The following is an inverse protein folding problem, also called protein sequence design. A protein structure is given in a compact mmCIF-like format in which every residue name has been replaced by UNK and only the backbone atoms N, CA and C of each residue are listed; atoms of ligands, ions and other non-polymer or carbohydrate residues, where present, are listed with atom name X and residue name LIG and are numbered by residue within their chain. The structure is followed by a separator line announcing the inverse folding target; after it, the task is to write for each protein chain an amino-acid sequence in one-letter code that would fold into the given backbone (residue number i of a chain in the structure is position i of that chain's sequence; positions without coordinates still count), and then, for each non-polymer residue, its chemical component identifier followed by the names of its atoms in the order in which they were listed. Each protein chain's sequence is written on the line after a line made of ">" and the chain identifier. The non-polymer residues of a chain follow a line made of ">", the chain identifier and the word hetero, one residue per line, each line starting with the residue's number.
data_IF_009838641206
#
_entry.id   IF_009838641206
#
_cell.length_a   1.000
_cell.length_b   1.000
_cell.length_c   1.000
_cell.angle_alpha   90.00
_cell.angle_beta   90.00
_cell.angle_gamma   90.00
#
_symmetry.space_group_name_H-M   'P 1'
#
loop_
_entity.id
_entity.type
_entity.pdbx_description
1 polymer ?
#
# COMPACT_ATOMS: atom_id res chain seq x y z
N UNK A 1 70.32 -11.11 -13.56
CA UNK A 1 68.56 -11.90 -14.29
C UNK A 1 67.95 -11.35 -13.16
N UNK A 2 66.73 -10.14 -13.13
CA UNK A 2 66.00 -9.83 -12.55
C UNK A 2 64.60 -9.91 -12.39
N UNK A 3 64.14 -11.36 -11.87
CA UNK A 3 62.87 -11.50 -12.20
C UNK A 3 62.10 -10.74 -11.76
N UNK A 4 61.15 -9.39 -13.06
CA UNK A 4 60.20 -8.91 -12.38
C UNK A 4 58.51 -10.18 -11.81
N UNK A 5 58.04 -9.23 -10.75
CA UNK A 5 56.95 -10.79 -10.14
C UNK A 5 55.72 -9.11 -10.34
N UNK A 6 55.27 -9.75 -11.51
CA UNK A 6 53.36 -9.52 -11.94
C UNK A 6 52.53 -9.79 -10.75
N UNK A 7 52.15 -8.63 -10.20
CA UNK A 7 51.10 -8.43 -9.61
C UNK A 7 49.75 -8.30 -10.12
N UNK A 8 48.86 -9.48 -10.89
CA UNK A 8 47.72 -9.50 -10.82
C UNK A 8 46.80 -9.20 -9.91
N UNK A 9 46.06 -7.56 -9.99
CA UNK A 9 45.13 -7.42 -8.78
C UNK A 9 43.63 -8.12 -9.81
N UNK A 10 43.30 -9.49 -9.24
CA UNK A 10 41.74 -9.52 -9.32
C UNK A 10 41.20 -8.50 -8.49
N UNK A 11 40.33 -7.69 -9.33
CA UNK A 11 39.08 -6.92 -8.76
C UNK A 11 37.97 -7.60 -9.45
N UNK A 12 37.82 -8.14 -7.39
CA UNK A 12 36.43 -9.37 -7.64
C UNK A 12 35.26 -8.06 -7.78
N UNK A 13 34.88 -7.77 -8.82
CA UNK A 13 33.06 -7.50 -9.19
C UNK A 13 32.41 -8.13 -8.41
N UNK A 14 32.10 -8.05 -7.21
CA UNK A 14 30.18 -8.28 -6.47
C UNK A 14 29.33 -8.22 -7.55
N UNK A 15 29.16 -9.26 -7.89
CA UNK A 15 27.79 -9.65 -8.53
C UNK A 15 26.40 -8.73 -7.60
N UNK A 16 26.30 -7.49 -8.33
CA UNK A 16 24.95 -7.12 -8.26
C UNK A 16 23.40 -8.31 -7.36
N UNK A 17 23.34 -8.41 -6.42
CA UNK A 17 21.86 -9.20 -6.39
C UNK A 17 20.92 -8.17 -6.51
N UNK A 18 20.01 -8.83 -7.10
CA UNK A 18 18.45 -8.06 -7.19
C UNK A 18 18.08 -8.29 -5.37
N UNK A 19 17.21 -7.04 -5.62
CA UNK A 19 16.29 -6.99 -4.47
C UNK A 19 14.51 -7.23 -4.44
N UNK A 20 14.54 -8.27 -3.74
CA UNK A 20 12.81 -8.93 -3.75
C UNK A 20 11.82 -8.52 -2.81
N UNK A 21 11.29 -8.16 -2.82
CA UNK A 21 10.16 -7.26 -1.97
C UNK A 21 9.12 -8.20 -2.31
N UNK A 22 8.11 -8.75 -1.08
CA UNK A 22 6.83 -9.05 -1.33
C UNK A 22 5.40 -8.80 -0.37
N UNK A 23 4.47 -8.05 -0.94
CA UNK A 23 3.65 -7.95 -0.27
C UNK A 23 2.48 -7.36 -0.89
N UNK A 24 1.14 -6.64 -0.17
CA UNK A 24 -0.18 -6.66 -0.78
C UNK A 24 -0.10 -5.57 -1.67
N UNK A 25 -1.53 -5.15 -2.15
CA UNK A 25 -1.12 -4.46 -3.80
C UNK A 25 -1.57 -2.35 -3.41
N UNK A 26 -1.10 -2.09 -2.49
CA UNK A 26 -2.01 -0.89 -2.24
C UNK A 26 -0.37 0.02 -2.95
N UNK A 27 0.51 -0.54 -1.56
CA UNK A 27 1.63 0.73 -1.96
C UNK A 27 2.72 0.28 -3.48
N UNK A 28 2.25 -0.72 -4.33
CA UNK A 28 2.72 -1.06 -5.36
C UNK A 28 3.75 -0.21 -6.15
N UNK A 29 2.74 0.81 -6.25
CA UNK A 29 2.88 2.08 -7.84
C UNK A 29 4.29 2.60 -7.19
N UNK A 30 4.37 3.20 -5.89
CA UNK A 30 5.46 4.00 -5.15
C UNK A 30 6.38 2.82 -4.91
N UNK A 31 6.75 1.62 -4.59
CA UNK A 31 7.50 0.85 -4.36
C UNK A 31 8.10 0.59 -5.71
N UNK A 32 7.21 0.65 -6.65
CA UNK A 32 7.79 -0.17 -8.62
C UNK A 32 8.90 1.51 -8.64
N UNK A 33 7.87 2.36 -8.51
CA UNK A 33 9.16 3.74 -8.54
C UNK A 33 9.89 4.26 -7.89
N UNK A 34 10.23 3.63 -6.78
CA UNK A 34 11.03 3.74 -6.15
C UNK A 34 12.60 3.13 -6.52
N UNK A 35 11.91 1.84 -6.56
CA UNK A 35 12.90 0.41 -7.16
C UNK A 35 13.51 1.20 -8.64
N UNK A 36 12.73 1.75 -9.33
CA UNK A 36 13.34 2.05 -10.73
C UNK A 36 14.38 3.44 -10.28
N UNK A 37 14.05 4.21 -9.50
CA UNK A 37 14.91 5.04 -9.10
C UNK A 37 16.29 4.95 -8.29
N UNK A 38 16.19 3.77 -7.52
CA UNK A 38 17.09 3.16 -6.81
C UNK A 38 17.92 2.55 -8.04
N UNK A 39 17.52 1.68 -8.85
CA UNK A 39 18.38 0.72 -9.90
C UNK A 39 18.99 1.42 -11.04
N UNK A 40 18.03 3.27 -11.23
CA UNK A 40 19.12 3.65 -12.37
C UNK A 40 20.55 4.68 -11.59
N UNK A 41 20.15 4.45 -10.13
CA UNK A 41 21.50 5.34 -9.11
C UNK A 41 22.37 4.36 -8.95
N UNK A 42 21.89 3.05 -8.82
CA UNK A 42 22.67 2.05 -8.41
C UNK A 42 23.54 0.68 -8.80
N UNK A 43 22.59 0.31 -10.24
CA UNK A 43 22.54 -0.72 -10.88
C UNK A 43 21.93 -1.72 -10.30
N UNK A 44 21.50 -1.74 -9.21
CA UNK A 44 21.12 -2.98 -8.64
C UNK A 44 19.69 -3.22 -8.67
N UNK A 45 18.76 -4.14 -9.50
CA UNK A 45 17.64 -4.31 -9.60
C UNK A 45 16.76 -4.57 -8.37
N UNK A 46 15.60 -3.86 -8.42
CA UNK A 46 14.42 -4.14 -7.38
C UNK A 46 13.28 -4.49 -8.00
N UNK A 47 12.83 -6.07 -7.31
CA UNK A 47 11.57 -7.05 -8.18
C UNK A 47 10.75 -6.47 -7.01
N UNK A 48 9.22 -5.86 -7.27
CA UNK A 48 8.23 -5.92 -6.44
C UNK A 48 7.12 -6.88 -6.72
N UNK A 49 6.71 -7.84 -5.66
CA UNK A 49 5.82 -9.03 -5.99
C UNK A 49 4.27 -8.55 -5.26
N UNK A 50 3.38 -8.05 -5.78
CA UNK A 50 2.44 -7.56 -4.90
C UNK A 50 1.08 -8.42 -5.45
N UNK A 51 -0.21 -8.00 -4.29
CA UNK A 51 -1.06 -8.49 -4.90
C UNK A 51 -1.77 -9.27 -3.42
N UNK A 52 -2.43 -10.60 -3.69
CA UNK A 52 -2.79 -11.54 -2.74
C UNK A 52 -2.01 -12.47 -2.49
N UNK A 53 -1.86 -11.74 -1.10
CA UNK A 53 -0.62 -13.51 -0.32
C UNK A 53 -0.30 -14.38 -1.19
N UNK A 54 -1.76 -15.52 -1.71
CA UNK A 54 -1.48 -16.77 -1.87
C UNK A 54 -1.12 -16.63 -3.25
N UNK A 55 -1.28 -15.31 -4.41
CA UNK A 55 0.06 -16.02 -5.06
C UNK A 55 1.32 -15.31 -5.16
N UNK A 56 2.06 -15.21 -4.16
CA UNK A 56 3.64 -14.93 -3.92
C UNK A 56 4.13 -15.32 -3.15
N UNK A 57 3.02 -15.99 -2.14
CA UNK A 57 3.65 -16.44 -0.50
C UNK A 57 4.89 -17.62 -0.47
N UNK A 58 5.14 -18.63 -1.33
CA UNK A 58 5.53 -19.45 -1.67
C UNK A 58 7.09 -18.82 -2.47
N UNK A 59 7.16 -17.92 -3.12
CA UNK A 59 8.44 -17.24 -3.93
C UNK A 59 9.02 -16.84 -2.85
N UNK A 60 8.08 -15.96 -1.96
CA UNK A 60 8.53 -15.19 -1.03
C UNK A 60 9.57 -16.19 0.37
N UNK A 61 9.01 -16.88 0.52
CA UNK A 61 9.61 -18.22 1.61
C UNK A 61 10.91 -18.74 1.15
N UNK A 62 11.25 -18.63 -0.06
CA UNK A 62 12.45 -19.09 -1.08
C UNK A 62 13.25 -17.88 -1.07
N UNK A 63 13.18 -16.49 -1.53
CA UNK A 63 14.44 -15.71 -2.05
C UNK A 63 13.50 -13.99 -1.61
N UNK A 64 12.77 -13.99 -0.70
CA UNK A 64 12.25 -12.18 0.38
C UNK A 64 13.54 -11.90 0.73
N UNK A 65 13.50 -10.57 0.43
CA UNK A 65 14.80 -9.77 0.80
C UNK A 65 13.99 -9.03 1.93
N UNK A 66 13.02 -8.44 1.77
CA UNK A 66 11.65 -7.48 2.35
C UNK A 66 10.62 -7.90 2.43
N UNK A 67 9.73 -7.58 3.33
CA UNK A 67 8.24 -8.06 3.06
C UNK A 67 7.77 -6.50 3.51
N UNK A 68 6.54 -6.35 2.31
CA UNK A 68 6.06 -4.82 2.84
C UNK A 68 4.54 -5.29 2.87
N UNK A 69 3.84 -4.07 4.04
CA UNK A 69 2.69 -4.01 4.41
C UNK A 69 2.14 -2.65 4.06
N UNK A 70 0.27 -2.80 3.68
CA UNK A 70 -0.13 -1.46 3.43
C UNK A 70 -1.09 -0.93 4.70
N UNK A 71 -0.43 -1.08 5.82
CA UNK A 71 -1.17 -1.25 7.27
C UNK A 71 -0.32 -1.96 8.15
N UNK A 72 -0.11 -1.53 9.37
CA UNK A 72 0.34 -2.03 10.27
C UNK A 72 -0.21 -4.01 10.52
N UNK A 73 -1.61 -3.52 10.28
CA UNK A 73 -2.02 -5.20 10.51
C UNK A 73 -1.89 -6.00 9.44
N UNK A 74 -1.69 -5.36 8.43
CA UNK A 74 -1.45 -6.15 6.96
C UNK A 74 0.12 -6.57 7.02
N UNK A 75 1.34 -5.99 7.56
CA UNK A 75 2.28 -5.96 8.03
C UNK A 75 2.59 -7.20 9.00
N UNK A 76 2.27 -7.26 10.18
CA UNK A 76 2.07 -7.92 11.25
C UNK A 76 1.78 -9.49 10.80
N UNK A 77 0.49 -9.80 10.00
CA UNK A 77 -0.22 -10.66 9.80
C UNK A 77 0.89 -11.81 8.44
N UNK A 78 1.25 -10.54 7.27
CA UNK A 78 2.35 -11.04 6.54
C UNK A 78 3.74 -11.62 7.19
N UNK A 79 4.25 -10.71 7.90
CA UNK A 79 5.41 -11.06 8.59
C UNK A 79 5.70 -12.61 9.95
N UNK A 80 4.13 -12.58 10.73
CA UNK A 80 3.96 -13.52 11.46
C UNK A 80 3.86 -14.74 10.40
N UNK A 81 3.13 -14.93 9.47
CA UNK A 81 3.03 -15.91 8.56
C UNK A 81 4.70 -16.41 8.15
N UNK A 82 5.43 -15.40 7.91
CA UNK A 82 6.99 -15.69 7.82
C UNK A 82 7.94 -15.50 8.89
N UNK A 83 7.29 -15.54 10.25
CA UNK A 83 8.20 -15.42 11.42
C UNK A 83 9.35 -15.69 11.41
N UNK A 84 10.15 -17.40 10.54
CA UNK A 84 11.39 -17.93 10.55
C UNK A 84 11.95 -16.83 9.76
N UNK A 85 12.12 -15.83 9.09
CA UNK A 85 12.84 -15.39 8.01
C UNK A 85 12.46 -13.58 8.28
N UNK A 86 11.45 -13.43 8.68
CA UNK A 86 11.36 -12.01 9.29
C UNK A 86 10.92 -11.72 11.05
N UNK A 87 11.40 -10.38 11.28
CA UNK A 87 11.34 -10.01 13.17
C UNK A 87 10.02 -8.86 12.70
N UNK A 88 9.02 -9.70 13.42
CA UNK A 88 7.78 -8.32 13.70
C UNK A 88 8.33 -7.08 14.32
N UNK A 89 8.98 -7.36 15.48
CA UNK A 89 9.34 -6.41 16.21
C UNK A 89 9.75 -5.00 14.70
N UNK A 90 10.68 -5.73 14.32
CA UNK A 90 11.62 -4.85 13.27
C UNK A 90 10.74 -4.25 12.33
N UNK A 91 9.25 -4.76 11.95
CA UNK A 91 8.44 -2.87 10.87
C UNK A 91 8.79 -2.14 11.37
N UNK A 92 9.07 -1.76 9.98
CA UNK A 92 9.22 -0.17 10.35
C UNK A 92 8.33 0.74 9.48
N UNK A 93 7.57 1.47 9.65
CA UNK A 93 6.74 2.70 9.01
C UNK A 93 7.51 3.51 8.09
N UNK A 94 7.23 3.99 7.04
CA UNK A 94 7.75 4.62 6.05
C UNK A 94 7.13 6.12 6.26
N UNK A 95 5.62 5.85 5.36
CA UNK A 95 4.80 6.69 5.01
C UNK A 95 3.27 6.73 5.31
N UNK A 96 2.23 7.75 5.33
CA UNK A 96 1.12 7.33 5.88
C UNK A 96 0.45 7.75 4.61
N UNK A 97 -1.05 7.47 4.63
CA UNK A 97 -1.87 7.85 3.29
C UNK A 97 -3.09 8.21 4.25
N UNK A 98 -4.12 9.31 3.44
CA UNK A 98 -5.72 9.31 3.78
C UNK A 98 -6.41 8.64 3.17
N UNK A 99 -7.50 8.06 3.75
CA UNK A 99 -8.78 7.18 3.40
C UNK A 99 -9.29 8.59 2.93
N UNK A 100 -10.24 8.38 1.53
CA UNK A 100 -10.42 9.01 0.74
C UNK A 100 -12.18 8.39 0.47
N UNK A 101 -13.02 9.63 0.30
CA UNK A 101 -14.52 8.49 -0.45
C UNK A 101 -13.52 8.67 -2.72
N UNK A 102 -14.02 8.35 -2.83
CA UNK A 102 -13.85 8.31 -4.36
C UNK A 102 -15.52 7.84 -4.88
N UNK A 103 -15.93 9.43 -5.35
CA UNK A 103 -17.20 9.38 -5.95
C UNK A 103 -17.07 9.00 -8.04
N UNK A 104 -18.35 8.91 -8.10
CA UNK A 104 -18.27 8.33 -9.86
C UNK A 104 -18.05 10.04 -10.65
N UNK A 105 -17.36 9.65 -11.62
CA UNK A 105 -16.47 10.82 -12.52
C UNK A 105 -18.00 12.42 -12.50
N UNK A 106 -17.90 13.47 -12.61
CA UNK A 106 -18.45 14.71 -12.20
C UNK A 106 -19.74 14.33 -11.43
N UNK A 107 -19.26 13.77 -10.08
CA UNK A 107 -19.89 13.60 -8.81
C UNK A 107 -21.63 13.84 -9.52
N UNK A 108 -22.17 12.64 -9.56
CA UNK A 108 -23.47 12.66 -10.27
C UNK A 108 -24.22 12.50 -9.37
N UNK A 109 -24.30 12.24 -7.68
CA UNK A 109 -25.02 12.32 -6.67
C UNK A 109 -24.61 13.58 -5.61
N UNK A 110 -23.51 14.38 -5.98
CA UNK A 110 -23.48 15.50 -5.50
C UNK A 110 -23.05 15.62 -4.02
N UNK A 111 -22.29 14.09 -3.70
CA UNK A 111 -21.81 14.23 -2.84
C UNK A 111 -20.24 14.76 -2.33
N UNK A 112 -21.09 15.84 -0.55
CA UNK A 112 -19.89 16.60 -0.46
C UNK A 112 -18.74 16.25 0.86
N UNK A 113 -19.48 15.03 1.25
CA UNK A 113 -18.65 14.76 2.80
C UNK A 113 -18.88 13.30 2.93
N UNK A 114 -18.81 12.74 4.43
CA UNK A 114 -18.88 11.45 4.94
C UNK A 114 -20.28 11.12 5.15
N UNK A 115 -21.25 12.25 5.61
CA UNK A 115 -22.48 12.51 6.50
C UNK A 115 -23.31 12.00 4.57
N UNK A 116 -22.73 12.82 3.25
CA UNK A 116 -23.63 12.19 2.16
C UNK A 116 -23.96 10.76 2.08
N UNK A 117 -22.72 10.14 2.66
CA UNK A 117 -22.60 8.94 2.05
C UNK A 117 -24.18 8.27 2.65
N UNK A 118 -24.47 8.70 3.92
CA UNK A 118 -25.73 7.86 4.50
C UNK A 118 -26.94 8.12 3.69
N UNK A 119 -26.94 9.25 2.80
CA UNK A 119 -28.39 9.74 2.27
C UNK A 119 -28.93 8.46 1.44
N UNK A 120 -30.69 7.93 1.95
CA UNK A 120 -30.91 7.12 0.78
C UNK A 120 -30.85 7.59 -0.56
N UNK A 121 -30.22 6.27 -1.31
CA UNK A 121 -30.58 5.93 -2.55
C UNK A 121 -28.81 6.28 -3.09
N UNK A 122 -27.57 6.46 -2.22
CA UNK A 122 -25.97 6.50 -2.54
C UNK A 122 -25.64 4.62 -2.18
N UNK A 123 -25.37 4.60 -3.14
CA UNK A 123 -24.39 3.23 -3.12
C UNK A 123 -22.82 2.90 -2.51
N UNK A 124 -22.38 2.61 -1.81
CA UNK A 124 -21.00 2.25 -1.55
C UNK A 124 -20.66 1.03 -1.87
N UNK A 125 -19.22 0.93 -2.47
CA UNK A 125 -18.40 0.03 -1.94
C UNK A 125 -17.32 -0.24 -1.09
N UNK A 126 -17.09 -1.41 0.23
CA UNK A 126 -16.26 -0.73 1.17
C UNK A 126 -14.91 -2.24 0.50
N UNK A 127 -13.99 -2.27 0.59
CA UNK A 127 -12.82 -3.62 0.88
C UNK A 127 -12.65 -3.65 2.39
N UNK A 128 -13.73 -4.89 2.75
CA UNK A 128 -13.61 -5.52 4.27
C UNK A 128 -12.87 -6.86 4.59
N UNK A 129 -12.12 -7.18 3.63
CA UNK A 129 -11.94 -9.06 2.90
C UNK A 129 -12.86 -9.77 3.18
N UNK A 130 -13.68 -9.75 3.40
CA UNK A 130 -14.79 -10.42 3.56
C UNK A 130 -14.76 -11.43 4.09
N UNK A 131 -14.00 -11.39 5.17
CA UNK A 131 -13.68 -12.57 6.64
C UNK A 131 -12.90 -13.33 6.49
N UNK A 132 -12.00 -13.24 5.15
CA UNK A 132 -11.29 -14.28 4.39
C UNK A 132 -9.83 -13.76 4.67
N UNK A 133 -9.77 -12.05 4.81
CA UNK A 133 -8.64 -11.52 4.72
C UNK A 133 -8.38 -10.28 5.60
N UNK A 134 -7.70 -9.82 6.26
CA UNK A 134 -7.27 -8.61 6.57
C UNK A 134 -6.67 -7.65 5.24
N UNK A 135 -7.22 -6.81 5.18
CA UNK A 135 -6.62 -5.89 3.71
C UNK A 135 -6.95 -4.65 4.58
N UNK A 136 -5.96 -3.74 4.33
CA UNK A 136 -5.61 -2.25 4.36
C UNK A 136 -6.71 -1.26 4.46
N UNK A 137 -7.73 -1.47 3.93
CA UNK A 137 -9.09 -0.92 4.08
C UNK A 137 -10.21 -1.70 5.01
N UNK A 138 -9.92 -2.70 5.96
CA UNK A 138 -10.94 -3.32 6.87
C UNK A 138 -11.21 -2.36 7.88
N UNK A 139 -12.41 -2.32 8.32
CA UNK A 139 -12.72 -1.61 8.87
C UNK A 139 -12.58 0.38 8.91
N UNK A 140 -11.91 0.75 7.70
CA UNK A 140 -12.15 2.37 7.10
C UNK A 140 -13.29 3.06 7.40
N UNK A 141 -14.10 2.50 6.87
CA UNK A 141 -15.29 3.14 6.74
C UNK A 141 -16.32 3.01 8.03
N UNK A 142 -16.40 2.08 9.22
CA UNK A 142 -16.42 2.11 10.79
C UNK A 142 -15.48 3.04 11.28
N UNK A 143 -14.53 2.57 10.95
CA UNK A 143 -13.63 4.14 11.85
C UNK A 143 -13.83 5.31 11.66
N UNK A 144 -14.39 5.61 10.10
CA UNK A 144 -14.30 7.23 9.94
C UNK A 144 -16.12 7.45 10.23
N UNK A 145 -16.41 6.88 10.10
CA UNK A 145 -18.38 6.98 10.58
C UNK A 145 -18.08 7.08 12.19
N UNK A 146 -17.97 5.72 12.94
CA UNK A 146 -17.97 5.63 13.93
C UNK A 146 -17.34 7.23 14.58
N UNK A 147 -16.39 7.74 14.40
CA UNK A 147 -15.57 9.10 14.77
C UNK A 147 -17.12 9.91 15.09
N UNK A 148 -17.70 10.18 14.49
CA UNK A 148 -19.18 11.27 14.17
C UNK A 148 -19.85 11.14 15.86
N UNK A 149 -19.63 9.58 16.28
CA UNK A 149 -20.12 9.71 17.32
C UNK A 149 -21.82 9.21 17.26
N UNK A 150 -22.57 9.45 16.16
CA UNK A 150 -23.59 9.17 15.84
C UNK A 150 -24.08 8.02 15.11
N UNK A 151 -24.95 7.72 16.09
CA UNK A 151 -25.54 5.56 15.66
C UNK A 151 -26.33 5.72 14.69
N UNK A 152 -27.38 6.61 15.04
CA UNK A 152 -27.84 6.47 13.30
C UNK A 152 -27.07 7.16 11.98
N UNK A 153 -26.32 7.84 11.90
CA UNK A 153 -25.46 7.82 10.37
C UNK A 153 -24.27 6.99 10.32
N UNK A 154 -23.92 5.84 11.62
CA UNK A 154 -23.67 4.33 11.11
C UNK A 154 -24.31 3.67 10.44
N UNK A 155 -25.52 3.30 11.12
CA UNK A 155 -26.46 2.52 10.52
C UNK A 155 -27.17 2.62 9.17
N UNK A 156 -27.11 4.22 8.96
CA UNK A 156 -27.94 4.54 7.37
C UNK A 156 -26.49 4.46 6.58
N UNK A 157 -25.03 4.80 6.52
CA UNK A 157 -24.04 4.41 6.24
C UNK A 157 -24.02 3.08 5.86
N UNK A 158 -24.41 1.77 7.15
CA UNK A 158 -24.29 0.40 6.38
C UNK A 158 -24.98 0.14 5.63
N UNK A 159 -26.10 0.79 5.93
CA UNK A 159 -27.29 0.30 4.88
C UNK A 159 -27.50 0.43 3.46
N UNK A 160 -26.64 1.62 3.34
CA UNK A 160 -26.05 2.17 1.76
C UNK A 160 -24.95 0.88 1.25
N UNK A 161 -24.06 0.31 2.40
CA UNK A 161 -23.21 -0.60 1.61
C UNK A 161 -23.79 -1.33 0.32
N UNK A 162 -23.63 -1.31 -0.48
CA UNK A 162 -24.37 -2.41 -1.37
C UNK A 162 -23.04 -3.56 -1.68
N UNK A 163 -21.68 -3.36 -1.65
CA UNK A 163 -20.80 -4.48 -1.59
C UNK A 163 -19.89 -4.34 -1.33
N UNK A 164 -19.49 -5.65 0.09
CA UNK A 164 -18.17 -5.82 0.80
C UNK A 164 -17.45 -6.35 -0.41
N UNK A 165 -16.01 -6.45 -0.10
CA UNK A 165 -15.23 -6.84 -1.70
C UNK A 165 -13.70 -7.28 -0.66
N UNK A 166 -13.29 -8.20 -0.94
CA UNK A 166 -11.94 -8.93 -0.50
C UNK A 166 -10.74 -8.21 -0.50
N UNK A 167 -10.52 -7.43 -1.37
CA UNK A 167 -9.30 -6.46 -1.25
C UNK A 167 -9.87 -5.36 -2.36
N UNK A 168 -9.00 -4.03 -1.96
CA UNK A 168 -9.22 -2.86 -2.95
C UNK A 168 -9.24 -2.99 -4.41
N UNK A 169 -8.62 -4.03 -5.09
CA UNK A 169 -8.70 -4.54 -6.69
C UNK A 169 -9.95 -4.44 -6.68
N UNK A 170 -10.99 -5.85 -6.33
CA UNK A 170 -11.97 -6.04 -6.69
C UNK A 170 -13.62 -4.74 -6.22
N UNK A 171 -12.86 -3.75 -5.22
CA UNK A 171 -13.86 -2.79 -5.01
C UNK A 171 -13.22 -1.70 -5.84
N UNK A 172 -12.42 -1.57 -6.79
CA UNK A 172 -12.04 -0.92 -7.59
C UNK A 172 -12.85 -1.25 -8.90
N UNK A 173 -13.30 -2.75 -9.31
CA UNK A 173 -13.73 -3.50 -10.28
C UNK A 173 -15.23 -2.95 -9.98
N UNK A 174 -15.81 -2.94 -8.83
CA UNK A 174 -17.16 -2.84 -8.59
C UNK A 174 -17.79 -1.45 -8.85
N UNK A 175 -16.83 -0.96 -8.19
CA UNK A 175 -16.81 1.04 -8.57
C UNK A 175 -17.26 1.10 -9.49
N UNK A 176 -16.29 0.69 -10.59
CA UNK A 176 -16.03 1.06 -11.96
C UNK A 176 -17.43 0.60 -12.77
N UNK A 177 -18.01 -1.03 -12.45
CA UNK A 177 -18.62 -1.64 -13.63
C UNK A 177 -20.00 -1.63 -12.99
N UNK A 178 -20.26 -2.27 -11.74
CA UNK A 178 -21.58 -2.38 -10.57
C UNK A 178 -22.63 -0.78 -10.94
N UNK A 179 -23.46 -0.33 -11.39
CA UNK A 179 -23.80 0.73 -11.51
C UNK A 179 -25.10 0.97 -10.07
N UNK A 180 -25.21 0.26 -9.50
CA UNK A 180 -25.45 0.62 -8.20
C UNK A 180 -24.58 1.36 -7.19
N UNK A 181 -23.39 1.26 -7.41
CA UNK A 181 -21.85 1.93 -6.45
C UNK A 181 -21.97 3.05 -7.38
N UNK A 182 -22.17 4.52 -6.28
CA UNK A 182 -21.67 6.06 -6.30
C UNK A 182 -20.56 6.41 -5.73
N UNK A 183 -19.91 5.50 -4.93
CA UNK A 183 -18.87 5.64 -4.04
C UNK A 183 -17.91 4.36 -3.46
N UNK A 184 -16.28 4.63 -3.39
CA UNK A 184 -15.95 3.95 -2.92
C UNK A 184 -15.17 4.27 -1.73
N UNK A 185 -14.73 3.79 -0.71
CA UNK A 185 -14.50 4.11 0.02
C UNK A 185 -12.42 3.75 -0.03
N UNK A 186 -11.68 4.59 -0.37
CA UNK A 186 -10.36 3.95 -0.41
C UNK A 186 -9.39 5.04 0.23
N UNK A 187 -8.28 4.82 -0.73
CA UNK A 187 -6.83 5.11 -0.70
C UNK A 187 -6.74 6.57 -1.57
N UNK A 188 -5.90 7.29 -0.99
CA UNK A 188 -5.79 8.86 -2.26
C UNK A 188 -4.65 8.08 -3.06
N UNK A 189 -3.74 7.53 -3.15
CA UNK A 189 -2.97 6.62 -4.04
C UNK A 189 -3.68 5.69 -5.11
N UNK A 190 -4.89 5.44 -4.58
CA UNK A 190 -5.74 4.81 -5.79
C UNK A 190 -6.17 6.02 -7.10
N UNK A 191 -6.47 7.15 -6.23
CA UNK A 191 -7.34 7.83 -7.46
C UNK A 191 -5.73 8.90 -8.03
N UNK A 192 -4.39 9.18 -7.25
CA UNK A 192 -3.37 9.90 -7.82
C UNK A 192 -3.15 8.72 -8.63
N UNK A 193 -3.39 7.31 -8.96
CA UNK A 193 -2.57 6.65 -9.97
C UNK A 193 -3.97 6.50 -10.93
N UNK A 194 -4.98 6.42 -10.77
CA UNK A 194 -5.95 6.51 -11.17
C UNK A 194 -7.21 7.39 -11.53
N UNK A 195 -6.61 8.49 -12.00
CA UNK A 195 -7.48 9.88 -12.32
C UNK A 195 -8.30 10.32 -12.88
N UNK A 196 -8.51 9.14 -13.59
CA UNK A 196 -9.57 9.01 -14.86
C UNK A 196 -11.10 8.09 -14.39
N UNK A 197 -11.05 7.63 -13.03
CA UNK A 197 -11.52 6.47 -12.39
C UNK A 197 -12.97 7.21 -11.71
N UNK A 198 -12.66 8.35 -10.81
CA UNK A 198 -13.65 9.33 -10.38
C UNK A 198 -12.77 10.36 -10.05
N UNK A 199 -13.92 11.19 -8.86
CA UNK A 199 -13.33 12.39 -8.64
C UNK A 199 -13.16 12.22 -6.93
N UNK A 200 -12.30 12.81 -6.47
CA UNK A 200 -12.13 12.64 -4.74
C UNK A 200 -13.13 13.97 -4.37
N UNK A 201 -13.42 13.57 -3.31
CA UNK A 201 -14.57 14.40 -2.47
C UNK A 201 -13.25 14.44 -0.85
N UNK A 202 -13.51 15.55 -0.30
CA UNK A 202 -12.70 16.02 0.94
C UNK A 202 -13.42 15.68 1.63
N UNK A 203 -12.44 14.60 3.12
CA UNK A 203 -13.69 14.26 4.16
C UNK A 203 -13.01 14.96 5.62
N UNK A 204 -13.71 15.07 6.51
CA UNK A 204 -13.66 16.65 7.56
C UNK A 204 -12.41 15.78 8.14
N UNK A 205 -11.40 16.88 8.09
CA UNK A 205 -9.97 16.70 9.03
C UNK A 205 -10.15 15.40 10.16
N UNK A 206 -11.27 15.52 11.45
CA UNK A 206 -10.92 15.12 12.33
C UNK A 206 -11.47 13.73 11.90
N UNK A 207 -12.12 13.17 10.89
CA UNK A 207 -12.69 11.98 10.62
C UNK A 207 -12.15 10.94 9.44
N UNK A 208 -11.07 11.79 9.11
CA UNK A 208 -9.69 11.18 8.49
C UNK A 208 -8.78 10.06 8.71
N UNK A 209 -8.96 8.90 8.09
CA UNK A 209 -7.97 7.60 8.95
C UNK A 209 -7.06 7.80 7.85
N UNK A 210 -6.08 7.51 8.58
CA UNK A 210 -4.44 7.31 8.15
C UNK A 210 -3.65 5.74 8.33
N UNK A 211 -3.45 5.14 6.97
CA UNK A 211 -2.60 3.93 6.82
C UNK A 211 -1.27 4.12 6.74
N UNK A 212 -0.09 2.98 6.98
CA UNK A 212 1.24 3.18 7.00
C UNK A 212 1.39 2.29 5.78
N UNK A 213 2.40 3.04 5.11
CA UNK A 213 3.37 2.02 4.42
C UNK A 213 4.31 1.14 5.35
N UNK A 214 4.83 0.06 5.63
CA UNK A 214 6.07 -0.64 6.41
C UNK A 214 6.89 -1.22 5.64
N UNK A 215 7.94 -1.73 5.94
CA UNK A 215 8.73 -3.10 5.48
C UNK A 215 9.43 -3.52 6.71
N UNK A 216 9.53 -4.70 6.54
CA UNK A 216 10.59 -5.47 7.64
C UNK A 216 12.01 -5.93 6.43
N UNK A 217 12.95 -5.78 6.58
CA UNK A 217 13.85 -6.45 6.43
C UNK A 217 14.10 -8.20 6.56
N UNK A 218 14.38 -9.14 6.07
CA UNK A 218 14.30 -10.66 6.35
C UNK A 218 15.71 -10.63 7.24
N UNK A 219 16.16 -11.11 8.48
CA UNK A 219 16.64 -11.62 9.89
C UNK A 219 18.41 -11.65 8.99
N UNK A 220 18.62 -12.10 7.76
CA UNK A 220 19.73 -11.95 7.12
C UNK A 220 19.70 -11.69 6.05
N UNK A 221 19.73 -9.95 5.97
CA UNK A 221 19.50 -9.25 4.87
C UNK A 221 21.51 -9.06 3.82
N UNK A 222 20.74 -8.80 2.75
CA UNK A 222 21.87 -8.83 1.68
C UNK A 222 22.17 -7.45 2.02
N UNK A 223 23.36 -7.05 1.64
CA UNK A 223 23.81 -5.77 1.81
C UNK A 223 23.06 -4.53 0.62
N UNK A 224 22.49 -4.68 -0.40
CA UNK A 224 22.09 -4.36 -1.55
C UNK A 224 20.14 -4.13 -1.10
N UNK A 225 19.91 -5.06 -0.23
CA UNK A 225 18.26 -4.99 0.39
C UNK A 225 18.56 -4.04 1.86
N UNK A 226 19.39 -4.32 2.42
CA UNK A 226 19.68 -2.69 3.28
C UNK A 226 20.23 -1.52 2.93
N UNK A 227 20.45 -1.29 1.70
CA UNK A 227 20.92 -0.08 0.63
C UNK A 227 19.77 0.34 0.63
N UNK A 228 18.80 -1.04 -0.27
CA UNK A 228 17.04 -0.01 -0.24
C UNK A 228 16.20 0.10 0.31
N UNK A 229 16.54 -0.61 1.44
CA UNK A 229 15.70 -0.08 2.47
C UNK A 229 16.02 1.18 3.71
N UNK A 230 17.56 1.66 3.26
CA UNK A 230 18.00 3.10 3.82
C UNK A 230 17.51 4.24 2.84
N UNK A 231 17.34 3.79 1.17
CA UNK A 231 16.83 4.81 0.25
C UNK A 231 15.49 4.97 0.04
N UNK A 232 14.74 3.91 0.82
CA UNK A 232 13.29 3.93 0.53
C UNK A 232 12.90 5.11 1.95
N UNK A 233 14.20 5.29 3.00
CA UNK A 233 13.51 6.73 3.96
C UNK A 233 14.34 7.99 3.46
N UNK A 234 14.72 8.11 1.94
CA UNK A 234 15.41 9.24 1.52
C UNK A 234 14.73 9.97 0.80
N UNK A 235 15.06 11.22 0.64
CA UNK A 235 14.63 12.03 0.09
C UNK A 235 13.95 12.05 -1.09
N UNK A 236 14.63 11.52 -2.05
CA UNK A 236 13.68 10.82 -3.25
C UNK A 236 12.47 9.74 -3.19
N UNK A 237 12.92 9.16 -2.37
CA UNK A 237 11.73 8.33 -2.31
C UNK A 237 10.64 8.66 -1.81
N UNK A 238 10.69 10.07 -0.57
CA UNK A 238 9.75 11.07 -0.31
C UNK A 238 9.33 11.84 -1.22
N UNK A 239 9.65 12.11 -2.11
CA UNK A 239 9.20 12.94 -3.06
C UNK A 239 8.36 12.60 -3.97
N UNK A 240 8.85 10.82 -4.28
CA UNK A 240 8.26 9.74 -5.53
C UNK A 240 6.98 9.20 -4.36
N UNK A 241 7.00 9.01 -3.30
CA UNK A 241 5.82 8.78 -2.68
C UNK A 241 4.87 9.48 -2.28
N UNK A 242 5.18 11.22 -2.12
CA UNK A 242 4.30 12.14 -1.87
C UNK A 242 3.40 13.00 -3.19
N UNK A 243 3.98 12.10 -4.60
CA UNK A 243 3.42 12.08 -5.98
C UNK A 243 2.54 11.95 -5.50
N UNK A 244 2.25 10.40 -5.09
CA UNK A 244 1.23 9.48 -5.08
C UNK A 244 -0.07 9.70 -3.82
N UNK A 245 0.29 10.66 -2.98
CA UNK A 245 -0.60 11.55 -2.06
C UNK A 245 -0.38 10.76 -0.67
N UNK A 246 0.77 10.14 -0.39
CA UNK A 246 1.78 9.61 0.65
C UNK A 246 2.59 10.63 1.14
N UNK A 247 2.44 10.59 2.18
CA UNK A 247 3.13 11.86 3.25
C UNK A 247 3.82 10.89 4.85
N UNK A 248 5.30 11.47 5.41
CA UNK A 248 5.59 11.76 6.91
C UNK A 248 5.09 12.39 7.52
N UNK A 249 4.22 12.89 7.14
CA UNK A 249 3.28 14.52 7.86
C UNK A 249 2.51 14.77 7.27
N UNK A 250 1.09 14.61 7.59
CA UNK A 250 0.14 15.52 7.00
C UNK A 250 -0.91 16.39 8.49
#
# INVERSE_FOLDING_TARGET
>A
MTASALVTMLTSYATLADVNLYGPGGPHTALIKVGSAFEAETGIKVNVHFGPQATWNDDAKKNADMLFGASEQSALAIATDHQQQFDINKITPLYLRPAIILVKKGNPKNIKGLADLAKPGIGIVVPEGAGVSNTSGTGVWEDMIGRTGDIKLVADFRNNIVQYTPNSGSARKAFQEDPRVDAWITWIDWARTNPDVGDVVAIEEQLVVYRDVNIVLNKSPSQDAVRFAEYLKGEKSKQIFQQLGWSDKF
#
